data_IF_483184936529
#
_entry.id   IF_483184936529
#
_cell.length_a   1.000
_cell.length_b   1.000
_cell.length_c   1.000
_cell.angle_alpha   90.00
_cell.angle_beta   90.00
_cell.angle_gamma   90.00
#
_symmetry.space_group_name_H-M   'P 1'
#
loop_
_entity.id
_entity.type
_entity.pdbx_description
1 polymer ?
#
# COMPACT_ATOMS: atom_id res chain seq x y z
N UNK A 1 -0.28 18.22 2.07
CA UNK A 1 -0.36 17.34 2.71
C UNK A 1 0.54 16.12 1.82
N UNK A 2 0.11 15.40 0.88
CA UNK A 2 0.81 14.59 0.29
C UNK A 2 2.08 15.32 -0.78
N UNK A 3 1.76 16.55 -1.08
CA UNK A 3 3.29 17.56 -1.65
C UNK A 3 4.13 17.33 -0.56
N UNK A 4 3.68 17.52 0.86
CA UNK A 4 4.37 18.54 1.52
C UNK A 4 5.30 16.96 2.01
N UNK A 5 4.48 15.49 2.37
CA UNK A 5 5.47 14.16 2.56
C UNK A 5 5.78 13.69 1.49
N UNK A 6 5.41 14.06 0.33
CA UNK A 6 6.18 12.95 -0.69
C UNK A 6 6.42 11.77 -0.69
N UNK A 7 5.28 11.44 -0.27
CA UNK A 7 5.81 9.71 0.35
C UNK A 7 6.38 8.70 -1.24
N UNK A 8 7.41 8.02 -1.08
CA UNK A 8 7.47 6.83 -2.10
C UNK A 8 7.01 5.92 -2.21
N UNK A 9 6.01 5.41 -1.29
CA UNK A 9 4.89 4.30 -1.30
C UNK A 9 4.00 4.89 -0.46
N UNK A 10 2.77 3.69 -0.25
CA UNK A 10 1.78 4.15 -0.06
C UNK A 10 1.15 2.73 -0.11
N UNK A 11 0.55 2.31 1.61
CA UNK A 11 0.10 0.91 1.81
C UNK A 11 -1.31 1.11 2.04
N UNK A 12 -2.06 0.33 1.37
CA UNK A 12 -3.61 0.39 1.44
C UNK A 12 -4.33 -0.49 2.29
N UNK A 13 -4.61 -0.72 3.49
CA UNK A 13 -5.69 -1.89 4.04
C UNK A 13 -6.72 -1.48 3.83
N UNK A 14 -7.07 -2.49 2.56
CA UNK A 14 -8.73 -2.83 2.42
C UNK A 14 -8.84 -4.87 2.40
N UNK A 15 -10.06 -5.15 2.73
CA UNK A 15 -10.77 -6.21 2.68
C UNK A 15 -11.06 -6.37 1.21
N UNK A 16 -10.66 -7.54 0.51
CA UNK A 16 -11.49 -7.70 -0.89
C UNK A 16 -12.68 -7.96 -0.55
N UNK A 17 -13.43 -7.43 -1.47
CA UNK A 17 -14.92 -6.86 -2.00
C UNK A 17 -15.66 -6.55 -0.73
N UNK A 18 -14.73 -5.06 -0.53
CA UNK A 18 -14.86 -4.08 0.52
C UNK A 18 -15.92 -3.01 0.11
N UNK A 19 -17.64 -3.37 0.67
CA UNK A 19 -18.77 -2.88 -0.02
C UNK A 19 -19.09 -1.04 0.29
N UNK A 20 -17.88 -0.98 1.20
CA UNK A 20 -17.93 0.84 0.99
C UNK A 20 -17.35 1.29 0.53
N UNK A 21 -16.51 0.87 -1.13
CA UNK A 21 -16.19 1.55 -2.19
C UNK A 21 -14.66 2.06 -1.42
N UNK A 22 -13.86 1.44 -0.71
CA UNK A 22 -12.48 1.54 -0.84
C UNK A 22 -11.90 0.84 -1.70
N UNK A 23 -10.63 1.47 -1.95
CA UNK A 23 -9.96 2.67 -2.12
C UNK A 23 -10.92 3.62 -2.56
N UNK A 24 -11.31 4.74 -2.41
CA UNK A 24 -11.80 5.91 -3.21
C UNK A 24 -10.78 6.10 -4.41
N UNK A 25 -11.62 6.11 -6.11
CA UNK A 25 -10.88 6.33 -7.12
C UNK A 25 -10.05 7.59 -7.05
N UNK A 26 -10.52 8.55 -6.79
CA UNK A 26 -10.10 9.93 -6.48
C UNK A 26 -8.70 9.82 -5.46
N UNK A 27 -8.74 9.16 -4.43
CA UNK A 27 -7.39 8.77 -3.52
C UNK A 27 -6.78 7.86 -4.71
N UNK A 28 -6.90 7.08 -4.99
CA UNK A 28 -6.11 6.07 -5.90
C UNK A 28 -5.78 7.23 -7.47
N UNK A 29 -6.11 8.10 -7.76
CA UNK A 29 -6.04 8.63 -8.98
C UNK A 29 -4.65 9.76 -8.72
N UNK A 30 -4.88 9.86 -6.81
CA UNK A 30 -3.80 11.59 -6.49
C UNK A 30 -2.69 10.62 -6.72
N UNK A 31 -2.88 9.30 -6.14
CA UNK A 31 -1.77 8.53 -5.60
C UNK A 31 -0.66 7.97 -7.08
N UNK A 32 -1.56 8.02 -8.21
CA UNK A 32 -0.95 7.78 -9.66
C UNK A 32 -0.30 8.97 -9.77
N UNK A 33 -0.66 9.58 -10.12
CA UNK A 33 -0.33 11.14 -10.53
C UNK A 33 0.85 11.48 -9.97
N UNK A 34 1.35 10.67 -8.95
CA UNK A 34 2.27 11.71 -8.21
C UNK A 34 3.25 10.50 -7.89
N UNK A 35 3.30 9.25 -9.42
CA UNK A 35 4.29 8.26 -9.42
C UNK A 35 4.68 7.53 -8.08
N UNK A 36 4.11 7.25 -6.93
CA UNK A 36 3.85 6.92 -6.08
C UNK A 36 3.55 5.14 -6.07
N UNK A 37 4.32 4.60 -5.35
CA UNK A 37 4.14 2.78 -5.43
C UNK A 37 3.20 2.56 -4.77
N UNK A 38 1.89 2.25 -5.05
CA UNK A 38 1.04 1.64 -4.35
C UNK A 38 0.48 0.24 -3.96
N UNK A 39 0.81 -0.42 -2.79
CA UNK A 39 0.19 -1.21 -1.92
C UNK A 39 -0.77 -1.45 -1.57
N UNK A 40 -1.91 -2.51 -2.04
CA UNK A 40 -2.74 -3.21 -1.33
C UNK A 40 -3.17 -4.66 -0.64
N UNK A 41 -3.58 -4.51 0.22
CA UNK A 41 -3.56 -5.88 1.00
C UNK A 41 -5.16 -6.74 0.18
N UNK A 42 -6.02 -5.90 -0.22
CA UNK A 42 -6.63 -7.10 -1.10
C UNK A 42 -6.36 -7.49 -2.28
N UNK A 43 -5.42 -7.14 -2.71
CA UNK A 43 -4.78 -7.41 -4.21
C UNK A 43 -3.19 -8.20 -3.73
N UNK A 44 -2.61 -7.57 -3.09
CA UNK A 44 -1.12 -8.17 -2.58
C UNK A 44 -1.14 -8.97 -1.46
N UNK A 45 -2.03 -9.17 -1.00
CA UNK A 45 -1.86 -9.98 0.27
C UNK A 45 -1.56 -9.46 1.28
N UNK A 46 -0.83 -10.32 1.97
CA UNK A 46 0.04 -9.54 3.06
C UNK A 46 1.05 -8.91 2.80
N UNK A 47 1.36 -8.06 3.07
CA UNK A 47 2.57 -7.17 2.79
C UNK A 47 3.73 -6.92 3.99
N UNK A 48 4.84 -6.83 3.53
CA UNK A 48 5.72 -7.09 4.69
C UNK A 48 6.97 -5.80 4.50
N UNK A 49 7.17 -4.88 4.93
CA UNK A 49 8.03 -3.67 4.91
C UNK A 49 9.55 -4.11 6.10
N UNK A 50 10.93 -4.59 5.42
CA UNK A 50 11.61 -4.25 5.98
C UNK A 50 12.70 -3.26 6.10
N UNK A 51 13.13 -2.55 7.51
CA UNK A 51 13.96 -1.53 7.25
C UNK A 51 15.27 -1.76 8.36
N UNK A 52 16.37 -1.77 7.72
CA UNK A 52 17.55 -1.91 7.90
C UNK A 52 17.87 -0.33 8.45
N UNK A 53 17.26 0.46 8.80
CA UNK A 53 17.65 1.51 9.19
C UNK A 53 17.88 2.72 8.23
N UNK A 54 18.23 2.10 6.71
CA UNK A 54 18.66 3.22 5.72
C UNK A 54 17.92 3.02 4.68
N UNK A 55 17.25 1.55 4.18
CA UNK A 55 16.77 1.27 3.55
C UNK A 55 15.22 0.65 3.98
N UNK A 56 14.48 0.32 3.01
CA UNK A 56 13.06 -0.34 3.25
C UNK A 56 12.99 -1.10 2.04
N UNK A 57 13.29 -2.25 2.27
CA UNK A 57 12.48 -3.70 1.69
C UNK A 57 11.25 -3.96 1.31
N UNK A 58 10.43 -4.47 0.39
CA UNK A 58 9.04 -4.44 -0.14
C UNK A 58 8.73 -5.91 -0.38
N UNK A 59 8.21 -6.54 0.41
CA UNK A 59 7.74 -8.19 0.19
C UNK A 59 6.63 -8.08 -0.05
N UNK A 60 5.30 -8.89 -0.71
CA UNK A 60 4.07 -9.20 -1.25
C UNK A 60 3.55 -10.84 -1.09
N UNK A 61 3.05 -11.01 -1.35
CA UNK A 61 1.94 -12.61 -1.21
C UNK A 61 2.55 -13.32 -0.10
N UNK A 62 2.99 -12.95 0.77
CA UNK A 62 3.65 -13.77 1.77
C UNK A 62 2.23 -14.47 2.70
N UNK A 63 2.57 -15.83 3.16
CA UNK A 63 1.42 -16.11 3.92
C UNK A 63 1.51 -15.83 5.63
N UNK A 64 -0.01 -16.01 5.51
CA UNK A 64 -0.19 -15.14 7.18
C UNK A 64 0.24 -15.87 7.75
N UNK A 65 1.48 -14.69 8.49
CA UNK A 65 1.92 -15.03 9.85
C UNK A 65 1.40 -15.55 11.20
N UNK A 66 0.50 -17.03 11.04
CA UNK A 66 0.31 -17.33 11.88
C UNK A 66 -0.20 -18.88 11.90
N UNK A 67 0.35 -19.78 10.45
CA UNK A 67 -0.13 -20.69 10.08
C UNK A 67 0.82 -21.98 10.68
#
# INVERSE_FOLDING_TARGET
FLQEVNPQVAVISCGKGNSYGHPHEETMQRLQEKAITIYRTDEDGTIMASCDGTSIEWQTGLPSIGE
#
